data_IF_249628892921
#
_entry.id   IF_249628892921
#
_cell.length_a   1.000
_cell.length_b   1.000
_cell.length_c   1.000
_cell.angle_alpha   90.00
_cell.angle_beta   90.00
_cell.angle_gamma   90.00
#
_symmetry.space_group_name_H-M   'P 1'
#
loop_
_entity.id
_entity.type
_entity.pdbx_description
1 polymer ?
#
# COMPACT_ATOMS: atom_id res chain seq x y z
N UNK A 1 -5.79 0.74 0.74
CA UNK A 1 -7.68 0.18 0.91
C UNK A 1 -7.18 -1.00 1.60
N UNK A 2 -8.40 -1.31 3.53
CA UNK A 2 -8.44 -2.12 3.83
C UNK A 2 -9.57 -3.03 3.39
N UNK A 3 -9.38 -4.23 3.60
CA UNK A 3 -10.93 -5.34 3.19
C UNK A 3 -11.38 -5.77 4.78
N UNK A 4 -12.91 -5.96 4.48
CA UNK A 4 -13.22 -6.91 5.60
C UNK A 4 -12.70 -8.70 5.89
N UNK A 5 -12.49 -8.96 6.92
CA UNK A 5 -12.09 -10.09 6.79
C UNK A 5 -13.56 -11.52 6.39
N UNK A 6 -14.49 -10.65 6.14
CA UNK A 6 -15.79 -11.74 5.75
C UNK A 6 -15.49 -12.26 4.03
N UNK A 7 -14.72 -10.76 3.78
CA UNK A 7 -13.57 -11.36 2.07
C UNK A 7 -13.34 -12.63 1.94
N UNK A 8 -13.05 -13.01 2.98
CA UNK A 8 -11.98 -14.95 3.20
C UNK A 8 -13.44 -15.94 2.67
N UNK A 9 -14.51 -15.85 3.33
CA UNK A 9 -15.14 -16.96 3.49
C UNK A 9 -16.15 -16.14 2.34
N UNK A 10 -16.86 -15.17 2.00
CA UNK A 10 -17.49 -15.15 1.19
C UNK A 10 -17.34 -14.99 -0.35
N UNK A 11 -15.96 -14.59 -0.27
CA UNK A 11 -14.91 -14.09 -1.87
C UNK A 11 -14.00 -15.40 -2.07
N UNK A 12 -13.44 -15.70 -1.19
CA UNK A 12 -12.22 -16.47 -1.72
C UNK A 12 -12.88 -17.97 -1.21
N UNK A 13 -13.35 -18.18 -0.33
CA UNK A 13 -13.92 -19.41 -0.18
C UNK A 13 -14.77 -20.03 -0.87
N UNK A 14 -16.03 -19.19 -0.94
CA UNK A 14 -17.15 -19.72 -1.90
C UNK A 14 -17.13 -19.80 -3.28
N UNK A 15 -16.12 -18.74 -3.72
CA UNK A 15 -16.11 -18.47 -5.34
C UNK A 15 -14.91 -19.03 -5.88
N UNK A 16 -13.79 -18.39 -5.16
CA UNK A 16 -12.21 -19.67 -5.23
C UNK A 16 -11.99 -20.68 -4.69
N UNK A 17 -12.81 -21.00 -4.02
CA UNK A 17 -12.25 -22.63 -3.02
C UNK A 17 -11.29 -22.05 -2.34
N UNK A 18 -10.51 -20.68 -1.93
CA UNK A 18 -9.44 -20.63 -1.48
C UNK A 18 -9.67 -20.54 0.07
N UNK A 19 -8.94 -21.91 0.99
CA UNK A 19 -9.36 -21.64 2.12
C UNK A 19 -8.20 -21.20 2.98
N UNK A 20 -8.49 -20.27 3.89
CA UNK A 20 -7.57 -18.69 4.74
C UNK A 20 -6.59 -19.84 5.47
N UNK A 21 -6.51 -20.72 5.62
CA UNK A 21 -5.87 -21.61 6.27
C UNK A 21 -4.49 -22.10 5.89
N UNK A 22 -4.85 -22.50 4.46
CA UNK A 22 -4.23 -23.04 3.31
C UNK A 22 -3.30 -21.81 2.57
N UNK A 23 -3.29 -20.39 2.80
CA UNK A 23 -2.84 -19.18 2.80
C UNK A 23 -1.33 -19.08 2.91
N UNK A 24 -0.30 -19.14 2.34
CA UNK A 24 0.94 -19.04 2.50
C UNK A 24 1.25 -17.17 3.05
N UNK A 25 1.15 -16.83 1.72
CA UNK A 25 1.23 -15.52 1.49
C UNK A 25 0.34 -14.88 0.59
N UNK A 26 0.29 -13.56 0.59
CA UNK A 26 -0.80 -12.73 -0.31
C UNK A 26 0.02 -11.09 -0.39
N UNK A 27 -0.57 -11.07 -1.39
CA UNK A 27 0.17 -9.60 -1.71
C UNK A 27 -1.27 -8.17 -3.11
N UNK A 28 -1.15 -7.19 -3.38
CA UNK A 28 -1.41 -6.72 -4.15
C UNK A 28 -0.94 -5.75 -4.73
N UNK A 29 -0.88 -6.50 -6.42
CA UNK A 29 0.03 -5.26 -7.36
C UNK A 29 -0.82 -5.16 -8.39
N UNK A 30 -2.14 -4.81 -8.75
CA UNK A 30 -2.72 -4.33 -9.85
C UNK A 30 -3.87 -5.65 -9.90
N UNK A 31 -3.66 -6.53 -9.04
CA UNK A 31 -4.34 -7.83 -8.73
C UNK A 31 -4.14 -7.96 -7.38
N UNK A 32 -5.42 -8.83 -7.00
CA UNK A 32 -5.11 -9.41 -5.89
C UNK A 32 -4.12 -10.76 -5.79
N UNK A 33 -2.92 -11.30 -5.33
CA UNK A 33 -2.31 -12.24 -5.20
C UNK A 33 -2.42 -13.17 -4.23
N UNK A 34 -2.71 -14.21 -4.39
CA UNK A 34 -2.18 -15.04 -3.25
C UNK A 34 -1.85 -16.67 -3.60
N UNK A 35 -0.73 -16.63 -2.93
CA UNK A 35 0.04 -18.22 -2.88
C UNK A 35 -0.21 -19.27 -1.58
N UNK A 36 -0.31 -20.51 -1.88
CA UNK A 36 -0.83 -21.82 -1.26
C UNK A 36 0.14 -22.29 -1.21
N UNK A 37 -0.40 -23.04 0.22
CA UNK A 37 1.23 -23.52 1.14
C UNK A 37 1.40 -25.12 0.75
N UNK A 38 0.59 -25.84 -0.71
CA UNK A 38 0.62 -26.69 -1.48
C UNK A 38 0.97 -26.29 -2.85
N UNK A 39 1.37 -24.54 -2.91
CA UNK A 39 2.30 -24.56 -3.95
C UNK A 39 1.50 -23.43 -5.51
N UNK A 40 0.00 -23.40 -5.12
CA UNK A 40 -0.97 -22.78 -6.11
C UNK A 40 -0.73 -21.69 -5.77
N UNK A 41 -1.03 -21.10 -7.26
CA UNK A 41 -0.92 -19.12 -7.14
C UNK A 41 -2.40 -19.00 -7.99
N UNK A 42 -3.06 -17.66 -7.47
CA UNK A 42 -4.53 -17.16 -8.24
C UNK A 42 -4.57 -16.17 -7.52
N UNK A 43 -4.70 -15.23 -8.95
CA UNK A 43 -5.17 -13.87 -8.98
C UNK A 43 -6.35 -13.59 -9.04
N UNK A 44 -6.79 -12.82 -7.72
CA UNK A 44 -8.22 -12.31 -8.66
C UNK A 44 -8.50 -11.08 -8.47
N UNK A 45 -9.15 -10.28 -8.93
CA UNK A 45 -9.76 -9.15 -9.68
C UNK A 45 -9.74 -8.05 -8.21
N UNK A 46 -9.01 -6.94 -8.49
CA UNK A 46 -9.05 -6.37 -7.36
C UNK A 46 -10.82 -5.40 -7.40
N UNK A 47 -11.23 -5.26 -8.24
CA UNK A 47 -12.46 -4.84 -8.81
C UNK A 47 -13.74 -5.89 -8.07
N UNK A 48 -13.48 -7.07 -7.78
CA UNK A 48 -14.27 -7.98 -7.03
C UNK A 48 -14.38 -7.88 -5.80
N UNK A 49 -13.03 -7.47 -5.16
CA UNK A 49 -12.57 -7.41 -3.66
C UNK A 49 -13.08 -5.91 -3.17
N UNK A 50 -13.82 -5.22 -3.81
CA UNK A 50 -14.46 -3.42 -3.91
C UNK A 50 -15.60 -4.00 -2.93
N UNK A 51 -16.08 -4.84 -2.97
CA UNK A 51 -17.67 -4.73 -2.13
C UNK A 51 -17.34 -4.93 -0.63
N UNK A 52 -15.83 -5.31 -0.25
CA UNK A 52 -15.54 -5.61 0.96
C UNK A 52 -14.78 -4.78 1.59
N UNK A 53 -14.59 -3.65 1.22
CA UNK A 53 -13.82 -2.26 1.07
C UNK A 53 -14.14 -1.48 2.69
N UNK A 54 -13.53 -1.66 3.62
CA UNK A 54 -13.96 -1.04 4.60
C UNK A 54 -14.52 0.48 4.15
N UNK A 55 -15.48 0.83 4.86
CA UNK A 55 -16.35 2.24 4.81
C UNK A 55 -14.84 3.55 5.08
N UNK A 56 -14.47 3.67 5.95
CA UNK A 56 -13.39 4.34 6.39
C UNK A 56 -12.14 4.58 4.98
N UNK A 57 -12.20 3.55 4.19
CA UNK A 57 -11.01 3.44 3.20
C UNK A 57 -11.59 4.32 2.17
N UNK A 58 -12.98 4.48 2.01
CA UNK A 58 -13.94 5.06 1.01
C UNK A 58 -13.31 6.93 1.24
N UNK A 59 -13.10 7.26 2.38
CA UNK A 59 -13.08 8.92 2.21
C UNK A 59 -11.63 9.31 3.01
N UNK A 60 -10.13 8.32 3.20
CA UNK A 60 -9.14 8.12 3.63
C UNK A 60 -8.69 9.29 2.44
N UNK A 61 -7.92 10.30 2.97
CA UNK A 61 -7.34 11.02 2.12
C UNK A 61 -5.38 10.66 1.78
N UNK A 62 -5.48 9.97 2.34
CA UNK A 62 -3.50 9.95 2.65
C UNK A 62 -3.59 8.18 2.15
N UNK A 63 -2.46 8.41 1.19
CA UNK A 63 -2.18 6.81 0.65
C UNK A 63 -0.90 6.86 0.87
N UNK A 64 0.04 7.75 1.12
CA UNK A 64 1.47 7.68 1.36
C UNK A 64 2.04 7.98 2.57
N UNK A 65 1.22 7.50 3.14
CA UNK A 65 1.20 7.95 5.05
C UNK A 65 2.25 9.72 5.59
N UNK A 66 2.03 10.33 4.59
CA UNK A 66 2.22 11.51 4.49
C UNK A 66 2.77 12.50 5.99
N UNK A 67 2.34 11.73 6.91
CA UNK A 67 2.88 12.11 8.39
C UNK A 67 3.42 11.42 9.18
N UNK A 68 3.98 10.10 8.07
CA UNK A 68 5.18 9.67 9.23
C UNK A 68 6.07 10.29 9.25
N UNK A 69 7.65 9.91 10.26
CA UNK A 69 8.96 10.61 10.18
C UNK A 69 9.29 9.31 8.67
N UNK A 70 8.64 8.60 8.17
CA UNK A 70 9.51 7.21 7.44
C UNK A 70 8.10 6.60 6.58
N UNK A 71 7.79 6.35 5.52
CA UNK A 71 6.66 5.85 4.80
C UNK A 71 7.20 5.34 4.26
N UNK A 72 6.87 3.66 4.02
CA UNK A 72 7.27 2.19 3.27
C UNK A 72 6.11 1.81 2.47
N UNK A 73 6.58 1.51 1.36
CA UNK A 73 5.76 1.02 0.50
C UNK A 73 5.98 -0.31 -0.82
N UNK A 74 5.24 -1.16 -0.67
CA UNK A 74 5.52 -2.41 -1.86
C UNK A 74 5.06 -1.71 -3.39
N UNK A 75 5.18 -0.65 -3.79
CA UNK A 75 5.44 -0.23 -4.84
C UNK A 75 6.19 0.36 -6.08
N UNK A 76 5.61 -0.42 -7.74
CA UNK A 76 7.10 0.12 -8.52
C UNK A 76 6.91 -1.48 -8.96
N UNK A 77 8.10 -1.37 -9.98
CA UNK A 77 9.05 -2.44 -11.07
C UNK A 77 9.75 -3.38 -10.16
N UNK A 78 10.55 -3.02 -9.45
CA UNK A 78 11.62 -3.83 -8.54
C UNK A 78 10.99 -4.34 -7.74
N UNK A 79 10.89 -5.32 -7.78
CA UNK A 79 10.55 -6.85 -6.78
C UNK A 79 11.41 -6.65 -5.77
N UNK A 80 11.49 -7.07 -4.54
CA UNK A 80 12.24 -6.91 -3.35
C UNK A 80 12.72 -5.87 -2.78
N UNK A 81 12.69 -4.97 -3.75
CA UNK A 81 12.27 -3.22 -3.09
C UNK A 81 11.57 -2.99 -2.52
N UNK A 82 11.69 -1.92 -1.51
CA UNK A 82 10.64 -1.63 -0.76
C UNK A 82 10.84 0.21 -0.71
N UNK A 83 10.25 1.18 -1.27
CA UNK A 83 9.98 2.44 -1.98
C UNK A 83 9.54 2.77 -0.49
N UNK A 84 10.58 4.01 -0.37
CA UNK A 84 10.84 4.63 1.04
C UNK A 84 10.92 5.97 1.06
N UNK A 85 10.15 6.85 1.51
CA UNK A 85 9.97 8.43 1.71
C UNK A 85 10.18 8.37 3.32
N UNK A 86 11.83 9.39 2.90
CA UNK A 86 12.10 10.15 4.60
C UNK A 86 11.85 11.19 4.83
N UNK A 87 10.80 12.29 5.40
CA UNK A 87 10.14 13.12 5.73
C UNK A 87 10.81 14.18 6.83
N UNK A 88 11.02 13.58 7.71
CA UNK A 88 11.66 14.67 9.49
C UNK A 88 13.50 13.91 9.37
N UNK A 89 13.58 15.06 10.40
CA UNK A 89 15.23 14.57 10.38
C UNK A 89 15.19 13.40 11.26
N UNK A 90 14.39 12.94 12.47
CA UNK A 90 13.96 11.78 12.97
C UNK A 90 13.96 10.76 11.93
N UNK A 91 13.46 10.77 11.25
CA UNK A 91 13.85 9.19 10.20
C UNK A 91 14.66 9.59 9.65
N UNK A 92 15.10 10.49 9.20
CA UNK A 92 16.78 10.86 8.14
C UNK A 92 17.77 9.87 9.02
N UNK A 93 17.89 10.31 10.66
CA UNK A 93 18.91 10.27 11.42
C UNK A 93 18.68 8.51 11.69
N UNK A 94 17.47 7.86 11.58
CA UNK A 94 17.42 6.62 12.48
C UNK A 94 17.83 5.87 10.90
N UNK A 95 17.17 6.71 9.44
CA UNK A 95 17.77 5.62 8.40
C UNK A 95 19.41 5.20 7.75
N UNK A 96 19.75 6.64 8.40
CA UNK A 96 21.38 7.11 8.12
C UNK A 96 22.17 5.76 9.40
N UNK A 97 21.27 5.52 10.60
CA UNK A 97 21.86 4.82 11.46
C UNK A 97 22.23 3.06 10.95
N UNK A 98 21.01 2.97 9.91
CA UNK A 98 20.36 1.70 9.70
C UNK A 98 21.54 1.15 8.65
N UNK A 99 21.66 2.40 7.72
CA UNK A 99 22.92 1.95 6.65
C UNK A 99 24.39 1.58 7.48
N UNK A 100 24.46 2.83 8.21
CA UNK A 100 25.89 2.74 8.83
C UNK A 100 25.86 1.19 9.59
N UNK A 101 25.12 0.59 10.12
CA UNK A 101 25.21 -0.68 10.59
C UNK A 101 25.09 -1.75 9.52
N UNK A 102 24.95 -1.56 8.54
CA UNK A 102 24.78 -2.77 7.60
C UNK A 102 23.21 -3.15 8.21
N UNK A 103 22.27 -3.46 8.30
CA UNK A 103 21.24 -3.40 7.98
C UNK A 103 20.34 -3.17 7.20
N UNK A 104 20.40 -2.71 6.12
CA UNK A 104 19.34 -2.26 5.09
C UNK A 104 19.93 -1.92 3.78
N UNK A 105 19.91 -2.29 2.75
CA UNK A 105 20.51 -1.84 1.65
C UNK A 105 19.56 -0.68 0.96
N UNK A 106 20.36 0.41 0.51
CA UNK A 106 19.69 1.15 0.00
C UNK A 106 20.43 1.46 -1.31
N UNK A 107 18.92 1.86 -2.34
CA UNK A 107 19.98 2.38 -3.53
C UNK A 107 18.59 3.77 -4.20
N UNK A 108 19.31 4.84 -4.58
CA UNK A 108 17.67 6.28 -5.26
C UNK A 108 16.81 5.55 -5.24
N UNK A 109 15.77 6.33 -5.07
CA UNK A 109 14.09 6.37 -5.45
C UNK A 109 14.11 6.60 -6.82
N UNK A 110 14.94 7.31 -7.84
CA UNK A 110 15.20 7.71 -8.70
C UNK A 110 15.42 6.76 -9.95
N UNK A 111 15.94 5.68 -9.21
CA UNK A 111 16.38 4.38 -10.13
C UNK A 111 14.75 3.57 -10.89
N UNK A 112 14.26 4.07 -9.72
CA UNK A 112 12.30 3.41 -9.84
C UNK A 112 11.28 4.74 -10.54
N UNK A 113 11.25 5.11 -11.89
CA UNK A 113 10.51 6.38 -11.81
C UNK A 113 9.28 6.16 -12.03
N UNK A 114 8.87 4.90 -12.42
CA UNK A 114 7.58 4.39 -12.71
C UNK A 114 6.92 4.41 -11.51
N UNK A 115 7.38 3.80 -10.20
CA UNK A 115 7.19 3.67 -8.77
C UNK A 115 6.64 4.82 -8.29
N UNK A 116 7.90 6.25 -8.60
CA UNK A 116 7.49 7.16 -7.93
C UNK A 116 6.39 8.21 -8.64
N UNK A 117 6.32 8.21 -9.95
CA UNK A 117 5.09 8.76 -10.51
C UNK A 117 4.08 7.91 -10.49
N UNK A 118 3.41 6.42 -10.10
CA UNK A 118 2.53 5.49 -9.68
C UNK A 118 2.09 6.34 -8.41
N UNK A 119 3.45 6.19 -7.31
CA UNK A 119 2.83 7.14 -5.84
C UNK A 119 2.28 8.12 -5.82
N UNK A 120 2.29 9.02 -6.41
CA UNK A 120 2.07 10.35 -6.72
C UNK A 120 0.52 10.10 -7.40
N UNK A 121 0.11 9.43 -8.30
CA UNK A 121 -1.53 8.93 -9.07
C UNK A 121 -2.11 8.65 -7.78
N UNK A 122 -1.42 7.83 -7.23
CA UNK A 122 -2.42 7.11 -6.31
C UNK A 122 -2.49 8.12 -4.92
N UNK A 123 -1.78 8.81 -4.34
CA UNK A 123 -1.60 10.08 -3.90
C UNK A 123 -2.80 10.60 -3.93
N UNK A 124 -3.05 11.69 -5.28
CA UNK A 124 -3.71 12.06 -5.72
C UNK A 124 -5.28 12.03 -5.88
N UNK A 125 -5.34 10.33 -6.27
CA UNK A 125 -6.46 9.53 -6.43
C UNK A 125 -7.00 9.51 -4.68
N UNK A 126 -6.43 9.12 -3.74
CA UNK A 126 -6.69 9.36 -2.40
C UNK A 126 -7.27 10.62 -2.19
N UNK A 127 -6.43 11.65 -1.97
CA UNK A 127 -6.77 12.79 -1.73
C UNK A 127 -8.16 13.70 -1.97
N UNK A 128 -8.58 12.73 -3.63
CA UNK A 128 -9.97 12.92 -4.27
C UNK A 128 -11.40 12.52 -3.52
N UNK A 129 -10.80 11.55 -2.49
CA UNK A 129 -12.00 10.85 -1.62
C UNK A 129 -12.23 11.74 -0.21
N UNK A 130 -11.73 12.83 -0.14
CA UNK A 130 -11.91 13.28 1.46
C UNK A 130 -13.48 13.85 0.98
N UNK A 131 -14.65 13.85 1.64
CA UNK A 131 -15.91 14.12 1.76
C UNK A 131 -15.74 15.99 1.78
N UNK A 132 -16.36 16.21 0.78
CA UNK A 132 -16.89 18.18 0.93
C UNK A 132 -17.34 18.02 2.38
N UNK A 133 -18.31 17.41 3.38
CA UNK A 133 -18.52 17.83 4.13
C UNK A 133 -17.44 17.88 5.22
N UNK A 134 -16.44 17.02 5.01
CA UNK A 134 -15.37 17.31 6.65
C UNK A 134 -14.73 18.07 6.53
N UNK A 135 -13.69 18.87 7.25
CA UNK A 135 -13.03 19.72 7.69
C UNK A 135 -11.91 19.65 6.25
N UNK A 136 -12.22 20.62 5.60
CA UNK A 136 -10.86 21.02 4.83
C UNK A 136 -9.90 21.58 5.25
N UNK A 137 -9.37 22.14 6.35
CA UNK A 137 -7.94 22.14 6.60
C UNK A 137 -7.13 20.69 7.24
N UNK A 138 -7.93 19.56 7.63
CA UNK A 138 -7.61 18.05 7.64
C UNK A 138 -7.71 17.38 6.28
N UNK A 139 -7.97 17.67 5.01
CA UNK A 139 -7.79 17.49 3.91
C UNK A 139 -5.91 17.24 3.51
N UNK A 140 -6.19 16.19 3.17
CA UNK A 140 -4.32 16.43 2.92
C UNK A 140 -3.72 17.15 1.67
N UNK A 141 -3.84 18.46 1.98
CA UNK A 141 -3.63 19.24 0.59
C UNK A 141 -2.21 19.32 0.47
N UNK A 142 -2.27 19.65 -0.81
CA UNK A 142 -0.66 19.42 -1.43
C UNK A 142 -0.41 21.31 -1.78
N UNK A 143 -0.58 21.85 -0.61
CA UNK A 143 -0.13 23.60 -0.11
C UNK A 143 1.00 23.46 -0.57
N UNK A 144 1.69 23.23 -1.95
CA UNK A 144 2.86 24.09 -2.18
C UNK A 144 3.91 23.45 -1.50
N UNK A 145 4.75 22.11 -1.90
CA UNK A 145 6.37 21.74 -1.71
C UNK A 145 6.45 21.53 -3.78
#
# INVERSE_FOLDING_TARGET
KSFDDSMFDELFGIKYGIVKEDIAKMNIKGVFQIWMKNGDYHEINLKECHAWTRSGCTHCPDFATEHADISTGGIGNLTDWTLTVIRTELGRAIIKAMIKDGAIDVRPGDDDPAAIALMHRLAANSRNRWPSWANKEAAVSVANS
#
